data_IF_686406913829
#
_entry.id   IF_686406913829
#
_cell.length_a   1.000
_cell.length_b   1.000
_cell.length_c   1.000
_cell.angle_alpha   90.00
_cell.angle_beta   90.00
_cell.angle_gamma   90.00
#
_symmetry.space_group_name_H-M   'P 1'
#
loop_
_entity.id
_entity.type
_entity.pdbx_description
1 polymer ?
#
# COMPACT_ATOMS: atom_id res chain seq x y z
N UNK A 1 -8.19 -38.95 1.35
CA UNK A 1 -6.88 -38.17 0.90
C UNK A 1 -6.74 -37.30 0.61
N UNK A 2 -7.81 -36.05 2.02
CA UNK A 2 -8.38 -35.06 1.18
C UNK A 2 -7.17 -33.89 2.03
N UNK A 3 -6.96 -33.33 1.18
CA UNK A 3 -6.76 -31.88 1.75
C UNK A 3 -7.41 -30.86 0.39
N UNK A 4 -8.02 -30.27 0.94
CA UNK A 4 -9.09 -29.20 0.48
C UNK A 4 -8.06 -28.26 0.98
N UNK A 5 -7.91 -26.84 0.31
CA UNK A 5 -8.89 -25.99 -0.07
C UNK A 5 -7.95 -25.39 -1.55
N UNK A 6 -8.56 -25.14 -2.43
CA UNK A 6 -9.36 -23.64 -2.36
C UNK A 6 -9.59 -22.54 -1.74
N UNK A 7 -8.27 -21.98 -1.78
CA UNK A 7 -8.63 -20.48 -1.00
C UNK A 7 -9.38 -20.15 -2.57
N UNK A 8 -10.65 -20.01 -2.57
CA UNK A 8 -11.73 -19.12 -2.78
C UNK A 8 -11.16 -17.87 -2.87
N UNK A 9 -11.51 -17.17 -3.85
CA UNK A 9 -11.78 -15.53 -4.01
C UNK A 9 -13.33 -15.34 -3.33
N UNK A 10 -13.71 -16.16 -1.94
CA UNK A 10 -14.60 -16.22 -1.19
C UNK A 10 -14.34 -15.08 -0.15
N UNK A 11 -15.33 -13.84 -0.70
CA UNK A 11 -15.03 -12.36 0.48
C UNK A 11 -13.77 -11.52 0.55
N UNK A 12 -13.85 -11.18 -1.11
CA UNK A 12 -13.14 -9.89 -0.87
C UNK A 12 -14.11 -8.78 -0.54
N UNK A 13 -14.14 -8.02 0.07
CA UNK A 13 -15.05 -6.77 0.52
C UNK A 13 -15.32 -6.09 -0.91
N UNK A 14 -16.31 -6.02 -0.87
CA UNK A 14 -16.41 -4.12 -2.61
C UNK A 14 -15.11 -3.79 -2.82
N UNK A 15 -14.31 -3.42 -3.33
CA UNK A 15 -13.49 -2.92 -3.58
C UNK A 15 -12.13 -3.32 -4.05
N UNK A 16 -11.36 -4.74 -4.55
CA UNK A 16 -9.99 -4.49 -4.53
C UNK A 16 -9.88 -4.39 -5.95
N UNK A 17 -9.02 -2.95 -5.70
CA UNK A 17 -7.69 -2.75 -6.65
C UNK A 17 -6.15 -2.90 -6.48
N UNK A 18 -6.01 -3.74 -7.14
CA UNK A 18 -4.24 -4.30 -7.57
C UNK A 18 -3.64 -2.76 -8.18
N UNK A 19 -2.48 -2.51 -7.83
CA UNK A 19 -1.76 -1.56 -8.23
C UNK A 19 -0.07 -1.64 -7.99
N UNK A 20 0.35 -1.74 -8.96
CA UNK A 20 2.38 -2.09 -9.22
C UNK A 20 2.66 -1.13 -9.43
N UNK A 21 3.90 -0.51 -8.33
CA UNK A 21 4.27 0.49 -8.65
C UNK A 21 6.24 -0.64 -8.85
N UNK A 22 6.73 -0.10 -9.63
CA UNK A 22 8.25 0.10 -9.86
C UNK A 22 9.10 1.20 -10.46
N UNK A 23 9.97 1.73 -9.44
CA UNK A 23 10.79 2.72 -9.65
C UNK A 23 12.21 2.72 -9.72
N UNK A 24 12.50 3.14 -11.09
CA UNK A 24 14.46 3.87 -10.52
C UNK A 24 14.61 4.97 -9.47
N UNK A 25 15.78 4.80 -8.64
CA UNK A 25 16.18 5.51 -8.12
C UNK A 25 16.91 7.04 -8.67
N UNK A 26 16.59 6.85 -10.10
CA UNK A 26 17.44 8.20 -10.69
C UNK A 26 16.25 9.56 -10.85
N UNK A 27 15.01 9.21 -10.50
CA UNK A 27 13.71 9.76 -10.90
C UNK A 27 13.44 10.80 -9.88
N UNK A 28 13.42 11.86 -9.32
CA UNK A 28 13.49 13.15 -8.35
C UNK A 28 11.96 13.21 -8.59
N UNK A 29 11.02 12.60 -9.69
CA UNK A 29 9.60 12.75 -9.47
C UNK A 29 9.07 11.57 -8.23
N UNK A 30 8.43 12.42 -7.17
CA UNK A 30 7.82 11.22 -6.62
C UNK A 30 6.44 10.77 -6.97
N UNK A 31 6.28 9.38 -7.59
CA UNK A 31 5.64 8.41 -8.10
C UNK A 31 4.23 8.74 -7.27
N UNK A 32 3.05 9.26 -7.93
CA UNK A 32 1.89 9.46 -7.31
C UNK A 32 1.16 8.56 -7.58
N UNK A 33 0.49 7.38 -6.83
CA UNK A 33 -0.28 6.53 -6.96
C UNK A 33 -1.70 7.23 -6.55
N UNK A 34 -2.69 7.50 -7.66
CA UNK A 34 -4.22 7.93 -7.34
C UNK A 34 -5.31 7.08 -7.81
N UNK A 35 -5.22 6.75 -6.50
CA UNK A 35 -6.79 5.89 -6.38
C UNK A 35 -8.04 7.25 -6.59
N UNK A 36 -8.59 6.98 -7.84
CA UNK A 36 -9.40 7.76 -8.47
C UNK A 36 -10.99 7.55 -8.23
N UNK A 37 -11.21 7.09 -6.93
CA UNK A 37 -12.61 6.14 -6.57
C UNK A 37 -12.70 6.94 -5.45
N UNK A 38 -13.56 7.90 -4.81
CA UNK A 38 -14.45 7.98 -3.43
C UNK A 38 -14.31 6.93 -2.81
N UNK A 39 -13.52 6.37 -2.08
CA UNK A 39 -13.24 5.12 -1.13
C UNK A 39 -12.64 5.36 0.24
N UNK A 40 -13.72 4.51 1.10
CA UNK A 40 -13.19 4.43 2.89
C UNK A 40 -12.28 3.33 2.41
N UNK A 41 -10.68 4.02 3.05
CA UNK A 41 -10.07 3.15 3.68
C UNK A 41 -9.49 2.44 4.49
N UNK A 42 -9.84 1.19 4.68
CA UNK A 42 -9.90 0.51 6.28
C UNK A 42 -8.87 -0.48 6.29
N UNK A 43 -7.93 -0.63 5.29
CA UNK A 43 -6.65 -1.62 5.20
C UNK A 43 -5.99 -1.63 3.83
N UNK A 44 -4.76 -2.43 4.17
CA UNK A 44 -4.24 -2.31 2.74
C UNK A 44 -3.54 -4.13 3.15
N UNK A 45 -3.12 -4.71 1.74
CA UNK A 45 -2.34 -5.61 1.61
C UNK A 45 -1.42 -5.16 0.68
N UNK A 46 0.13 -5.66 1.25
CA UNK A 46 1.37 -5.06 -0.03
C UNK A 46 1.90 -6.28 -0.18
N UNK A 47 2.49 -6.56 -1.35
CA UNK A 47 3.34 -7.39 -1.91
C UNK A 47 4.79 -6.62 -2.31
N UNK A 48 6.09 -7.45 -2.09
CA UNK A 48 7.16 -7.05 -2.81
C UNK A 48 6.99 -7.92 -4.27
N UNK A 49 8.32 -8.00 -4.82
CA UNK A 49 8.32 -8.18 -6.18
C UNK A 49 9.82 -8.53 -6.35
N UNK A 50 9.99 -9.97 -7.04
CA UNK A 50 11.56 -10.63 -7.45
C UNK A 50 11.56 -10.25 -9.31
N UNK A 51 12.47 -9.78 -9.56
CA UNK A 51 13.51 -9.44 -10.75
C UNK A 51 14.96 -9.35 -10.85
N UNK A 52 14.88 -10.46 -12.29
CA UNK A 52 16.10 -11.04 -12.37
C UNK A 52 16.41 -11.65 -11.30
N UNK A 53 16.06 -12.41 -10.17
CA UNK A 53 16.84 -12.88 -9.06
C UNK A 53 16.87 -12.05 -7.93
N UNK A 54 16.66 -10.60 -8.03
CA UNK A 54 16.57 -9.76 -6.73
C UNK A 54 15.47 -9.57 -6.27
N UNK A 55 15.39 -9.50 -5.00
CA UNK A 55 14.10 -9.71 -4.14
C UNK A 55 14.22 -8.08 -4.20
N UNK A 56 13.18 -7.20 -4.38
CA UNK A 56 12.76 -5.85 -4.22
C UNK A 56 11.03 -5.49 -3.57
N UNK A 57 11.64 -4.60 -2.53
CA UNK A 57 10.86 -4.78 -1.85
C UNK A 57 10.24 -3.00 -0.87
N UNK A 58 9.20 -2.86 -0.52
CA UNK A 58 8.78 -1.23 -0.06
C UNK A 58 9.27 -1.84 1.48
N UNK A 59 10.32 -1.47 2.75
CA UNK A 59 10.06 -1.71 4.07
C UNK A 59 9.12 -0.73 4.60
N UNK A 60 9.08 0.37 4.45
CA UNK A 60 8.02 1.52 5.21
C UNK A 60 7.88 2.10 4.41
N UNK A 61 6.32 2.73 4.47
CA UNK A 61 5.52 3.69 3.97
C UNK A 61 5.12 5.03 4.80
N UNK A 62 4.81 5.99 4.05
CA UNK A 62 3.37 7.07 4.24
C UNK A 62 2.21 6.92 3.62
N UNK A 63 1.03 7.74 3.75
CA UNK A 63 -0.29 7.42 3.35
C UNK A 63 -0.68 9.07 3.38
N UNK A 64 0.12 9.92 2.37
CA UNK A 64 -1.01 10.70 1.91
C UNK A 64 -2.14 10.74 1.52
N UNK A 65 -3.09 11.57 1.94
CA UNK A 65 -4.78 11.55 1.20
C UNK A 65 -4.99 12.95 0.64
N UNK A 66 -6.13 12.93 -0.17
CA UNK A 66 -6.25 14.25 -0.47
C UNK A 66 -8.06 14.42 -0.94
N UNK A 67 -9.22 15.34 -0.38
CA UNK A 67 -10.03 15.58 -1.19
C UNK A 67 -10.40 16.71 -2.53
N UNK A 68 -9.18 17.09 -2.59
CA UNK A 68 -9.57 18.18 -3.64
C UNK A 68 -7.94 17.88 -4.86
N UNK A 69 -7.01 17.17 -4.49
CA UNK A 69 -5.50 16.95 -5.00
C UNK A 69 -4.56 17.77 -4.26
N UNK A 70 -5.07 19.27 -4.02
CA UNK A 70 -4.42 20.21 -3.84
C UNK A 70 -3.68 19.92 -2.17
N UNK A 71 -4.89 19.69 -1.27
CA UNK A 71 -3.93 19.95 -0.11
C UNK A 71 -4.06 18.30 0.25
N UNK A 72 -2.88 17.84 0.60
CA UNK A 72 -2.57 16.18 1.27
C UNK A 72 -2.45 16.50 2.50
N UNK A 73 -3.40 15.25 2.97
CA UNK A 73 -3.12 15.44 4.78
C UNK A 73 -2.36 13.61 4.86
N UNK A 74 -1.14 13.84 5.83
CA UNK A 74 -0.50 12.28 6.26
C UNK A 74 -1.43 11.94 6.84
N UNK A 75 -1.41 10.65 6.86
CA UNK A 75 -2.36 9.52 7.83
C UNK A 75 -1.58 9.50 9.33
N UNK A 76 -2.05 9.74 10.33
CA UNK A 76 -1.30 9.97 11.44
C UNK A 76 -2.20 8.97 12.57
N UNK A 77 -1.41 8.53 13.54
CA UNK A 77 -1.82 7.81 14.59
C UNK A 77 -2.24 8.38 15.89
N UNK A 78 -3.45 8.51 15.91
CA UNK A 78 -3.90 8.86 16.97
C UNK A 78 -3.61 9.40 18.50
N UNK A 79 -3.19 8.34 19.04
CA UNK A 79 -2.13 8.73 19.95
C UNK A 79 -1.36 9.35 20.34
N UNK A 80 -0.47 9.56 18.93
CA UNK A 80 0.54 10.53 19.18
C UNK A 80 0.55 11.59 17.98
N UNK A 81 -0.27 12.08 18.08
CA UNK A 81 -0.10 13.19 16.87
C UNK A 81 0.52 13.15 15.86
N UNK A 82 1.68 11.99 15.39
CA UNK A 82 3.00 11.76 14.29
C UNK A 82 2.47 10.96 13.08
N UNK A 83 2.44 11.40 12.15
CA UNK A 83 2.95 11.02 10.98
C UNK A 83 3.05 9.41 11.23
N UNK A 84 2.15 8.63 11.08
CA UNK A 84 1.72 7.03 10.99
C UNK A 84 3.12 6.96 9.71
N UNK A 85 4.05 5.76 10.32
CA UNK A 85 4.90 4.83 9.21
C UNK A 85 4.57 3.78 9.09
N UNK A 86 4.29 2.96 8.04
CA UNK A 86 3.37 2.00 8.05
C UNK A 86 4.41 0.84 7.16
N UNK A 87 4.31 -0.23 8.43
CA UNK A 87 5.53 -1.14 7.63
C UNK A 87 5.33 -1.78 6.78
N UNK A 88 6.31 -2.19 5.54
CA UNK A 88 5.96 -2.98 4.54
C UNK A 88 6.42 -4.34 4.61
N UNK A 89 6.85 -4.48 3.26
CA UNK A 89 7.09 -6.46 3.10
C UNK A 89 8.95 -6.33 3.99
N UNK A 90 9.20 -7.79 3.98
CA UNK A 90 10.40 -7.91 4.46
C UNK A 90 11.14 -8.93 3.33
N UNK A 91 10.20 -9.22 2.43
CA UNK A 91 10.62 -10.07 1.10
C UNK A 91 9.67 -10.24 -0.06
N UNK A 92 9.52 -11.12 -1.01
CA UNK A 92 8.48 -10.48 -2.48
C UNK A 92 7.64 -11.36 -2.39
N UNK A 93 7.41 -12.27 -1.28
CA UNK A 93 6.37 -13.42 -1.39
C UNK A 93 5.07 -13.50 -0.42
N UNK A 94 5.63 -13.19 0.85
CA UNK A 94 4.69 -12.53 1.47
C UNK A 94 3.96 -11.20 1.88
N UNK A 95 2.75 -11.65 2.01
CA UNK A 95 1.61 -10.40 2.05
C UNK A 95 1.62 -9.52 3.42
N UNK A 96 1.52 -8.32 3.37
CA UNK A 96 1.28 -7.78 4.70
C UNK A 96 0.30 -6.95 4.71
N UNK A 97 -0.44 -7.54 5.62
CA UNK A 97 -1.55 -6.86 5.81
C UNK A 97 -1.40 -5.39 6.88
N UNK A 98 -2.15 -4.52 6.75
CA UNK A 98 -2.39 -3.33 7.47
C UNK A 98 -3.58 -2.85 7.86
N UNK A 99 -4.08 -3.01 8.85
CA UNK A 99 -5.12 -1.97 9.16
C UNK A 99 -4.90 -0.47 9.36
N UNK A 100 -6.13 0.57 9.05
CA UNK A 100 -6.16 1.83 9.05
C UNK A 100 -7.56 1.91 9.66
N UNK A 101 -6.90 2.43 11.35
CA UNK A 101 -7.69 2.63 12.32
C UNK A 101 -7.51 4.23 12.79
N UNK A 102 -8.24 5.33 12.56
CA UNK A 102 -9.34 5.16 11.99
C UNK A 102 -9.08 5.25 10.61
N UNK A 103 -10.62 4.52 9.86
CA UNK A 103 -10.56 4.58 8.26
C UNK A 103 -10.04 5.62 7.30
N UNK A 104 -9.52 5.63 6.48
CA UNK A 104 -9.22 7.04 5.40
C UNK A 104 -10.64 7.52 4.59
N UNK A 105 -11.02 8.77 4.75
CA UNK A 105 -12.32 9.01 3.86
C UNK A 105 -11.44 9.67 2.75
N UNK A 106 -11.40 9.41 1.77
CA UNK A 106 -10.58 10.39 0.49
C UNK A 106 -10.87 10.04 -0.94
N UNK A 107 -10.86 10.97 -1.57
CA UNK A 107 -10.87 10.95 -3.29
C UNK A 107 -9.75 10.64 -3.32
N UNK A 108 -8.54 10.55 -3.21
CA UNK A 108 -7.16 10.03 -3.54
C UNK A 108 -6.09 9.68 -2.67
N UNK A 109 -5.53 8.90 -2.88
CA UNK A 109 -4.68 8.53 -1.98
C UNK A 109 -3.38 8.02 -2.26
N UNK A 110 -2.30 8.71 -1.89
CA UNK A 110 -0.47 8.62 -2.38
C UNK A 110 -0.26 7.24 -0.81
N UNK A 111 1.24 6.62 -1.97
CA UNK A 111 1.92 5.74 -1.13
C UNK A 111 3.27 6.57 -1.80
N UNK A 112 3.83 7.13 -0.04
CA UNK A 112 5.44 7.52 -0.35
C UNK A 112 6.41 6.36 0.62
N UNK A 113 7.22 5.90 0.13
CA UNK A 113 8.01 5.21 -0.05
C UNK A 113 8.84 5.69 1.40
N UNK A 114 9.13 5.24 2.51
CA UNK A 114 10.04 5.45 3.62
C UNK A 114 11.29 4.87 4.09
N UNK A 115 11.08 3.32 3.59
CA UNK A 115 12.84 2.90 3.14
C UNK A 115 11.96 1.82 1.98
N UNK A 116 13.10 1.26 1.23
CA UNK A 116 13.27 -0.38 0.73
C UNK A 116 14.50 -0.41 0.65
N UNK A 117 14.32 -2.06 -0.31
CA UNK A 117 15.34 -2.39 -0.66
C UNK A 117 15.76 -2.72 -2.00
N UNK A 118 16.83 -2.62 -2.57
CA UNK A 118 17.34 -1.93 -3.66
C UNK A 118 16.86 -1.27 -4.84
N UNK A 119 15.07 -1.75 -4.71
CA UNK A 119 14.19 -0.87 -6.16
C UNK A 119 12.78 -0.44 -5.07
N UNK A 120 12.55 0.36 -5.39
CA UNK A 120 10.91 0.84 -5.04
C UNK A 120 10.35 -0.33 -5.58
N UNK A 121 9.60 -1.07 -5.27
CA UNK A 121 8.89 -1.73 -6.11
C UNK A 121 8.17 -2.40 -5.00
N UNK A 122 6.57 -2.02 -5.35
CA UNK A 122 5.75 -2.63 -4.42
C UNK A 122 4.11 -3.13 -5.39
N UNK A 123 3.48 -3.85 -5.04
CA UNK A 123 1.97 -4.77 -5.14
C UNK A 123 0.79 -4.00 -3.86
N UNK A 124 0.22 -3.12 -4.23
CA UNK A 124 -0.82 -2.69 -2.87
C UNK A 124 -2.21 -3.44 -3.69
N UNK A 125 -2.93 -3.92 -2.49
CA UNK A 125 -4.72 -3.94 -2.50
C UNK A 125 -4.94 -2.94 -1.31
N UNK A 126 -5.74 -1.75 -2.05
CA UNK A 126 -6.85 -1.59 -0.80
C UNK A 126 -7.93 -2.15 -0.89
N UNK A 127 -8.32 -2.18 1.20
CA UNK A 127 -9.38 -2.58 1.53
C UNK A 127 -10.18 -1.66 2.17
N UNK A 128 -11.83 -2.15 1.83
CA UNK A 128 -12.91 -0.89 2.02
C UNK A 128 -14.51 -1.71 2.44
#
# INVERSE_FOLDING_TARGET
>A
MDDLSSFALSSLPPLSLSLSLSLSPSSLSLSQVDVLIPTKVSGMVTLGSKDFGRVQFVRSYKLPYSNDRLRWNIYQEEAQYKDKVFRGNIDNNTHRKNFIQPPIYGLFLRLIPWFWSRRITLRMELLG
#
